data_IF_415761550565
#
_entry.id   IF_415761550565
#
_cell.length_a   1.000
_cell.length_b   1.000
_cell.length_c   1.000
_cell.angle_alpha   90.00
_cell.angle_beta   90.00
_cell.angle_gamma   90.00
#
_symmetry.space_group_name_H-M   'P 1'
#
loop_
_entity.id
_entity.type
_entity.pdbx_description
1 polymer ?
#
# COMPACT_ATOMS: atom_id res chain seq x y z
N UNK A 1 -20.19 16.78 -11.13
CA UNK A 1 -18.85 16.71 -9.86
C UNK A 1 -18.05 17.52 -11.62
N UNK A 2 -17.41 18.22 -11.48
CA UNK A 2 -16.33 19.12 -12.87
C UNK A 2 -15.27 17.61 -12.56
N UNK A 3 -14.70 18.06 -13.94
CA UNK A 3 -13.31 16.83 -14.47
C UNK A 3 -12.48 16.85 -13.83
N UNK A 4 -11.78 18.33 -12.99
CA UNK A 4 -10.97 19.02 -12.25
C UNK A 4 -10.77 18.32 -11.07
N UNK A 5 -12.19 17.87 -10.41
CA UNK A 5 -12.29 16.96 -9.20
C UNK A 5 -11.99 15.51 -9.06
N UNK A 6 -12.44 15.10 -10.55
CA UNK A 6 -11.83 13.56 -10.57
C UNK A 6 -10.53 13.50 -10.79
N UNK A 7 -9.89 14.56 -11.82
CA UNK A 7 -8.47 14.42 -11.88
C UNK A 7 -7.64 14.64 -10.40
N UNK A 8 -7.89 15.21 -9.56
CA UNK A 8 -7.78 15.51 -8.55
C UNK A 8 -7.82 14.14 -7.26
N UNK A 9 -8.92 13.57 -7.38
CA UNK A 9 -9.54 12.44 -6.57
C UNK A 9 -8.36 11.16 -7.49
N UNK A 10 -8.30 11.10 -8.51
CA UNK A 10 -7.53 10.14 -9.18
C UNK A 10 -6.14 10.14 -8.79
N UNK A 11 -5.22 11.17 -8.36
CA UNK A 11 -3.85 11.58 -8.41
C UNK A 11 -3.50 10.62 -7.26
N UNK A 12 -4.42 10.61 -5.85
CA UNK A 12 -3.65 9.64 -5.07
C UNK A 12 -3.60 8.11 -5.22
N UNK A 13 -4.56 7.35 -6.31
CA UNK A 13 -4.68 6.28 -6.58
C UNK A 13 -3.41 5.87 -7.58
N UNK A 14 -3.02 6.99 -8.84
CA UNK A 14 -2.40 6.86 -9.64
C UNK A 14 -0.76 6.64 -8.57
N UNK A 15 -1.02 7.68 -7.51
CA UNK A 15 0.47 7.60 -6.69
C UNK A 15 0.41 6.17 -6.11
N UNK A 16 -0.76 6.05 -5.72
CA UNK A 16 -0.50 3.90 -4.76
C UNK A 16 -0.37 3.03 -5.98
N UNK A 17 -0.63 3.04 -7.19
CA UNK A 17 -0.28 1.87 -8.27
C UNK A 17 1.40 2.14 -8.81
N UNK A 18 1.91 2.84 -8.87
CA UNK A 18 3.17 3.74 -8.80
C UNK A 18 3.87 3.33 -7.41
N UNK A 19 3.78 3.29 -6.23
CA UNK A 19 4.20 3.11 -5.21
C UNK A 19 3.67 1.14 -5.33
N UNK A 20 2.66 0.63 -5.74
CA UNK A 20 2.34 -0.69 -5.86
C UNK A 20 3.81 -1.39 -6.99
N UNK A 21 3.85 -0.86 -7.82
CA UNK A 21 5.28 -1.12 -8.90
C UNK A 21 6.59 -1.18 -7.85
N UNK A 22 6.60 -0.42 -6.92
CA UNK A 22 7.58 -0.69 -6.07
C UNK A 22 7.88 -1.51 -5.28
N UNK A 23 6.92 -2.51 -5.03
CA UNK A 23 6.90 -4.11 -4.77
C UNK A 23 7.54 -4.58 -5.55
N UNK A 24 7.58 -4.26 -6.93
CA UNK A 24 8.36 -4.88 -8.07
C UNK A 24 9.64 -4.67 -8.08
N UNK A 25 10.14 -3.43 -7.84
CA UNK A 25 11.12 -3.34 -7.76
C UNK A 25 11.40 -2.42 -6.39
N UNK A 26 12.16 -2.73 -5.95
CA UNK A 26 12.97 -1.39 -4.66
C UNK A 26 13.72 -0.47 -5.25
N UNK A 27 14.63 -1.09 -6.41
CA UNK A 27 15.51 0.35 -7.32
C UNK A 27 15.11 0.84 -7.42
N UNK A 28 13.74 0.59 -8.35
CA UNK A 28 13.25 1.78 -9.12
C UNK A 28 12.70 2.86 -8.01
N UNK A 29 12.09 2.52 -6.77
CA UNK A 29 11.26 3.61 -6.08
C UNK A 29 12.74 4.22 -5.42
N UNK A 30 14.20 3.59 -5.06
CA UNK A 30 14.92 4.18 -4.03
C UNK A 30 15.70 5.15 -5.23
N UNK A 31 16.14 5.06 -7.03
CA UNK A 31 15.62 5.88 -7.86
C UNK A 31 15.34 7.17 -7.44
N UNK A 32 13.83 7.11 -7.49
CA UNK A 32 13.00 8.32 -7.08
C UNK A 32 13.09 8.99 -5.85
N UNK A 33 12.86 8.18 -4.88
CA UNK A 33 13.25 8.83 -3.28
C UNK A 33 14.26 9.34 -2.65
N UNK A 34 15.05 8.43 -2.54
CA UNK A 34 16.33 9.09 -1.95
C UNK A 34 16.60 10.41 -1.98
N UNK A 35 16.32 11.44 -2.59
CA UNK A 35 16.08 12.42 -2.91
C UNK A 35 15.36 13.03 -2.30
N UNK A 36 14.20 13.04 -1.53
CA UNK A 36 12.71 13.62 -1.28
C UNK A 36 12.33 13.33 -0.08
N UNK A 37 12.28 11.65 0.69
CA UNK A 37 12.20 11.75 1.71
C UNK A 37 12.40 9.98 1.92
N UNK A 38 13.16 10.08 3.28
CA UNK A 38 13.31 8.56 3.39
C UNK A 38 12.29 6.99 3.74
N UNK A 39 12.83 6.29 2.73
CA UNK A 39 11.81 5.60 2.39
C UNK A 39 10.51 4.69 3.63
N UNK A 40 11.07 4.89 4.32
CA UNK A 40 10.81 4.56 5.73
C UNK A 40 9.25 5.77 6.05
N UNK A 41 9.38 6.80 5.78
CA UNK A 41 8.28 7.72 6.01
C UNK A 41 7.32 7.90 4.69
N UNK A 42 7.93 7.26 3.37
CA UNK A 42 6.89 7.34 2.93
C UNK A 42 5.47 6.41 2.44
N UNK A 43 6.03 5.03 3.32
CA UNK A 43 5.00 4.17 3.23
C UNK A 43 3.46 4.30 3.89
N UNK A 44 4.29 5.29 5.44
CA UNK A 44 2.88 5.42 5.79
C UNK A 44 1.67 6.80 5.62
N UNK A 45 2.68 7.51 4.79
CA UNK A 45 2.19 8.95 4.36
C UNK A 45 1.39 8.48 3.33
N UNK A 46 1.55 7.64 2.53
CA UNK A 46 1.08 6.82 1.32
C UNK A 46 -0.11 6.07 1.73
N UNK A 47 -0.30 5.22 2.07
CA UNK A 47 -1.13 4.64 2.95
C UNK A 47 -2.08 5.21 3.34
N UNK A 48 -1.91 6.17 4.58
CA UNK A 48 -2.56 7.24 4.88
C UNK A 48 -3.49 8.24 4.21
N UNK A 49 -2.76 8.26 2.63
CA UNK A 49 -3.75 8.90 1.55
C UNK A 49 -4.33 8.30 0.84
N UNK A 50 -3.91 7.04 0.75
CA UNK A 50 -5.28 5.81 -0.36
C UNK A 50 -6.09 5.76 1.35
N UNK A 51 -5.90 5.39 2.15
CA UNK A 51 -6.84 5.22 3.23
C UNK A 51 -8.27 6.52 3.51
N UNK A 52 -7.35 7.75 3.33
CA UNK A 52 -8.76 9.24 3.48
C UNK A 52 -9.36 8.64 2.07
N UNK A 53 -8.91 8.41 0.54
CA UNK A 53 -9.18 8.19 -0.57
C UNK A 53 -10.64 7.48 -0.23
N UNK A 54 -10.25 6.18 0.08
CA UNK A 54 -11.12 4.87 -0.11
C UNK A 54 -12.45 5.73 1.09
N UNK A 55 -11.98 6.18 2.26
CA UNK A 55 -13.53 6.87 2.60
C UNK A 55 -13.96 7.90 2.20
N UNK A 56 -13.32 8.67 1.30
CA UNK A 56 -14.42 9.71 0.35
C UNK A 56 -14.98 8.72 -0.70
N UNK A 57 -14.32 8.19 -1.12
CA UNK A 57 -15.04 7.24 -1.98
C UNK A 57 -16.51 6.73 -1.49
N UNK A 58 -16.02 5.71 -0.07
CA UNK A 58 -16.96 5.14 0.47
C UNK A 58 -18.29 6.02 0.82
N UNK A 59 -17.78 7.41 1.15
CA UNK A 59 -18.78 8.17 1.92
C UNK A 59 -19.48 8.55 0.32
N UNK A 60 -19.06 8.92 -0.83
CA UNK A 60 -19.84 9.19 -2.10
C UNK A 60 -20.31 8.20 -2.27
N UNK A 61 -20.13 6.85 -2.47
CA UNK A 61 -20.86 5.74 -3.15
C UNK A 61 -22.48 5.72 -2.27
N UNK A 62 -22.02 6.15 -0.91
CA UNK A 62 -23.21 6.01 -0.18
C UNK A 62 -24.43 6.83 -0.06
N UNK A 63 -23.48 8.33 -0.66
CA UNK A 63 -24.25 9.68 -0.58
C UNK A 63 -25.37 9.34 -2.00
N UNK A 64 -25.63 8.69 -3.44
CA UNK A 64 -26.88 7.84 -4.52
C UNK A 64 -27.60 7.67 -3.76
N UNK A 65 -28.61 8.35 -3.78
CA UNK A 65 -29.84 8.18 -3.48
C UNK A 65 -30.70 6.65 -4.45
N UNK A 66 -29.72 6.98 -5.96
CA UNK A 66 -30.86 6.13 -6.63
C UNK A 66 -30.20 4.96 -7.23
N UNK A 67 -28.79 4.26 -6.29
CA UNK A 67 -28.39 3.38 -6.69
C UNK A 67 -28.97 2.36 -5.75
N UNK A 68 -29.15 0.91 -5.92
CA UNK A 68 -29.44 -0.13 -5.28
C UNK A 68 -28.23 -0.70 -3.80
N UNK A 69 -28.94 -0.80 -2.79
CA UNK A 69 -28.11 -1.16 -1.82
C UNK A 69 -27.00 -1.97 -2.22
N UNK A 70 -27.52 -3.30 -2.47
CA UNK A 70 -26.76 -4.23 -3.21
C UNK A 70 -25.43 -3.92 -4.21
N UNK A 71 -25.74 -3.00 -5.10
CA UNK A 71 -24.36 -2.33 -5.35
C UNK A 71 -23.28 -1.62 -4.93
N UNK A 72 -23.92 -0.90 -3.89
CA UNK A 72 -23.07 0.14 -2.98
C UNK A 72 -22.61 -0.83 -2.28
N UNK A 73 -23.10 -1.97 -1.41
CA UNK A 73 -22.04 -2.94 -0.95
C UNK A 73 -20.80 -3.78 -1.59
N UNK A 74 -21.31 -4.28 -2.82
CA UNK A 74 -20.43 -5.14 -3.43
C UNK A 74 -18.99 -3.72 -3.73
N UNK A 75 -19.45 -2.88 -4.37
CA UNK A 75 -18.57 -1.75 -4.79
C UNK A 75 -17.81 -1.16 -3.35
N UNK A 76 -18.46 -1.21 -2.36
CA UNK A 76 -17.97 -1.10 -0.86
C UNK A 76 -16.91 -1.87 -0.57
N UNK A 77 -17.13 -3.68 -0.90
CA UNK A 77 -16.45 -4.78 -0.44
C UNK A 77 -15.49 -4.81 -1.74
N UNK A 78 -15.66 -4.16 -2.80
CA UNK A 78 -14.44 -4.30 -3.74
C UNK A 78 -12.74 -3.79 -3.15
N UNK A 79 -13.83 -2.36 -2.88
CA UNK A 79 -12.39 -1.06 -2.65
C UNK A 79 -11.91 -1.55 -1.25
N UNK A 80 -12.14 -2.17 -0.32
CA UNK A 80 -11.59 -2.87 0.95
C UNK A 80 -11.30 -3.75 0.81
N UNK A 81 -11.44 -4.88 -0.11
CA UNK A 81 -10.62 -6.39 -0.50
C UNK A 81 -9.42 -6.16 -1.29
N UNK A 82 -9.62 -5.30 -2.12
CA UNK A 82 -8.92 -4.79 -2.87
C UNK A 82 -7.30 -4.45 -2.21
N UNK A 83 -7.47 -3.42 -1.13
CA UNK A 83 -6.80 -2.81 -0.43
C UNK A 83 -6.09 -3.39 0.78
N UNK A 84 -7.18 -4.59 1.09
CA UNK A 84 -6.47 -5.40 2.39
C UNK A 84 -5.79 -6.63 1.48
N UNK A 85 -5.69 -7.02 0.46
CA UNK A 85 -4.88 -7.50 -0.21
C UNK A 85 -3.66 -7.12 -0.75
N UNK A 86 -3.48 -5.53 -1.42
CA UNK A 86 -1.99 -5.20 -1.31
C UNK A 86 -1.47 -4.49 -0.27
N UNK A 87 -2.00 -4.29 0.94
CA UNK A 87 -1.01 -4.23 2.33
C UNK A 87 -1.12 -5.95 2.88
N UNK A 88 -1.00 -7.00 2.80
CA UNK A 88 -0.69 -8.14 2.77
C UNK A 88 0.77 -8.73 2.37
N UNK A 89 0.48 -8.18 1.09
CA UNK A 89 1.63 -8.57 0.30
C UNK A 89 3.00 -7.59 0.56
N UNK A 90 2.01 -6.13 1.43
CA UNK A 90 3.51 -4.90 1.56
C UNK A 90 3.89 -5.98 2.87
N UNK A 91 3.02 -6.44 3.87
CA UNK A 91 3.69 -6.83 5.09
C UNK A 91 4.64 -7.78 4.94
N UNK A 92 4.15 -9.21 4.21
CA UNK A 92 5.20 -10.34 3.91
C UNK A 92 6.11 -10.12 3.19
N UNK A 93 6.72 -9.16 1.85
CA UNK A 93 7.78 -8.63 1.58
C UNK A 93 8.69 -7.92 2.77
N UNK A 94 8.16 -7.09 3.43
CA UNK A 94 8.79 -6.80 4.60
C UNK A 94 9.62 -7.21 5.51
N UNK A 95 8.21 -8.83 6.04
CA UNK A 95 8.60 -9.69 6.80
C UNK A 95 9.80 -10.72 6.14
N UNK A 96 10.27 -11.00 4.79
CA UNK A 96 11.30 -11.39 4.07
C UNK A 96 12.77 -10.44 4.42
N UNK A 97 12.23 -9.29 4.33
CA UNK A 97 13.27 -8.54 4.31
C UNK A 97 13.86 -8.39 5.57
N UNK A 98 13.06 -8.30 6.75
CA UNK A 98 13.90 -8.51 8.24
C UNK A 98 14.14 -9.64 8.70
N UNK A 99 13.03 -10.86 8.29
CA UNK A 99 13.77 -12.53 8.18
C UNK A 99 15.25 -12.49 7.62
N UNK A 100 15.51 -11.55 6.27
CA UNK A 100 16.80 -12.01 6.03
C UNK A 100 18.31 -10.55 6.62
N UNK A 101 17.78 -9.37 6.93
CA UNK A 101 18.46 -8.53 7.96
C UNK A 101 19.25 -9.79 8.99
N UNK A 102 18.32 -10.21 10.00
CA UNK A 102 18.13 -10.84 11.52
C UNK A 102 19.01 -12.12 11.38
N UNK A 103 18.98 -13.12 9.84
CA UNK A 103 19.63 -13.97 10.00
C UNK A 103 21.47 -13.33 9.52
N UNK A 104 21.39 -12.37 9.12
CA UNK A 104 22.63 -11.60 8.52
C UNK A 104 23.54 -10.60 9.85
N UNK A 105 22.61 -10.23 10.73
CA UNK A 105 22.93 -9.53 12.15
C UNK A 105 23.31 -10.88 13.23
N UNK A 106 22.92 -11.50 13.29
CA UNK A 106 23.26 -13.11 13.83
C UNK A 106 24.26 -13.59 13.65
N UNK A 107 25.62 -13.26 13.78
CA UNK A 107 26.73 -14.43 13.46
C UNK A 107 26.17 -16.10 13.49
N UNK A 108 26.44 -16.84 12.71
CA UNK A 108 26.52 -18.04 12.95
C UNK A 108 26.83 -18.10 14.14
N UNK A 109 26.51 -18.55 15.06
CA UNK A 109 26.80 -19.53 15.85
C UNK A 109 26.87 -21.09 15.65
N UNK A 110 27.47 -21.71 15.09
CA UNK A 110 28.52 -22.54 14.04
C UNK A 110 28.40 -23.47 15.71
N UNK A 111 27.53 -24.03 16.01
CA UNK A 111 27.03 -25.13 16.79
C UNK A 111 28.23 -26.00 16.60
N UNK A 112 29.25 -26.74 16.90
CA UNK A 112 30.41 -27.55 17.13
C UNK A 112 29.91 -27.64 18.17
N UNK A 113 28.69 -29.07 18.86
CA UNK A 113 29.29 -29.69 19.89
C UNK A 113 28.17 -30.74 19.44
N UNK A 114 28.88 -32.15 19.39
CA UNK A 114 30.54 -32.40 19.26
C UNK A 114 30.27 -33.84 18.68
N UNK A 115 31.06 -34.88 18.37
CA UNK A 115 31.29 -36.21 18.00
C UNK A 115 30.51 -37.28 18.68
#
# INVERSE_FOLDING_TARGET
MSVLAKIILSIPSLIGIIYMLSFWSIDFFKWISNKIVSYEYQTPIINGLVLLQIGYLIYRLWTYKNLPKSKKTNWTVLLVIFNVVSSLIFIWKKDREFGIENKNTVPNTVSYEKP
#
